data_IF_381394262693
#
_entry.id   IF_381394262693
#
_cell.length_a   1.000
_cell.length_b   1.000
_cell.length_c   1.000
_cell.angle_alpha   90.00
_cell.angle_beta   90.00
_cell.angle_gamma   90.00
#
_symmetry.space_group_name_H-M   'P 1'
#
loop_
_entity.id
_entity.type
_entity.pdbx_description
1 polymer ?
#
# COMPACT_ATOMS: atom_id res chain seq x y z
N UNK A 1 -20.58 3.80 9.49
CA UNK A 1 -19.38 4.63 8.73
C UNK A 1 -18.33 3.64 7.92
N UNK A 2 -18.00 4.18 7.32
CA UNK A 2 -16.72 3.64 6.08
C UNK A 2 -16.15 4.41 6.69
N UNK A 3 -14.51 4.11 6.68
CA UNK A 3 -13.49 4.71 7.24
C UNK A 3 -12.02 3.83 6.75
N UNK A 4 -10.77 3.93 6.37
CA UNK A 4 -9.70 3.40 6.30
C UNK A 4 -8.90 3.60 7.19
N UNK A 5 -9.21 4.39 8.59
CA UNK A 5 -8.25 4.30 9.42
C UNK A 5 -8.43 3.21 10.83
N UNK A 6 -7.70 2.15 10.92
CA UNK A 6 -7.82 1.56 12.25
C UNK A 6 -7.62 1.84 13.75
N UNK A 7 -7.69 3.34 13.34
CA UNK A 7 -8.08 4.12 14.76
C UNK A 7 -9.06 4.32 15.21
N UNK A 8 -9.96 4.12 16.69
CA UNK A 8 -11.12 4.06 17.10
C UNK A 8 -10.92 5.52 17.88
N UNK A 9 -12.05 6.21 18.06
CA UNK A 9 -11.92 7.47 19.09
C UNK A 9 -12.65 6.15 20.29
N UNK A 10 -12.00 6.70 21.39
CA UNK A 10 -12.13 5.79 23.01
C UNK A 10 -13.61 6.67 23.20
N UNK A 11 -14.23 7.76 23.27
CA UNK A 11 -15.06 8.16 24.10
C UNK A 11 -16.53 8.14 23.05
N UNK A 12 -16.29 7.47 21.94
CA UNK A 12 -17.82 7.15 21.42
C UNK A 12 -18.46 5.79 21.43
N UNK A 13 -17.62 4.72 22.34
CA UNK A 13 -18.14 3.59 22.48
C UNK A 13 -19.31 3.27 23.17
N UNK A 14 -19.98 3.83 23.18
CA UNK A 14 -21.67 3.81 23.95
C UNK A 14 -21.62 2.56 23.31
N UNK A 15 -22.22 1.23 24.14
CA UNK A 15 -22.67 0.01 23.77
C UNK A 15 -22.81 -0.76 22.75
N UNK A 16 -23.26 0.22 21.74
CA UNK A 16 -23.58 -0.29 20.49
C UNK A 16 -22.75 -0.47 19.43
N UNK A 17 -21.52 -1.45 19.92
CA UNK A 17 -20.53 -1.48 18.56
C UNK A 17 -21.13 -2.53 17.36
N UNK A 18 -21.41 -1.80 16.60
CA UNK A 18 -21.99 -2.10 15.54
C UNK A 18 -21.32 -2.59 13.90
N UNK A 19 -19.89 -1.60 14.59
CA UNK A 19 -19.09 -1.79 13.83
C UNK A 19 -18.24 -3.26 13.25
N UNK A 20 -18.02 -3.72 12.24
CA UNK A 20 -17.40 -4.85 11.52
C UNK A 20 -16.31 -4.49 11.06
N UNK A 21 -15.27 -5.14 11.45
CA UNK A 21 -13.83 -4.58 11.17
C UNK A 21 -13.96 -6.14 9.72
N UNK A 22 -13.40 -5.29 8.69
CA UNK A 22 -13.13 -6.16 7.37
C UNK A 22 -11.83 -5.74 6.15
N UNK A 23 -11.43 -4.89 6.91
CA UNK A 23 -9.85 -4.75 6.02
C UNK A 23 -9.21 -6.44 5.82
N UNK A 24 -8.84 -6.70 6.86
CA UNK A 24 -7.98 -8.04 6.99
C UNK A 24 -9.02 -9.71 6.85
N UNK A 25 -10.26 -9.19 6.27
CA UNK A 25 -10.76 -10.75 5.90
C UNK A 25 -10.93 -10.97 4.39
N UNK A 26 -10.61 -12.05 4.70
CA UNK A 26 -10.10 -12.97 2.42
C UNK A 26 -11.24 -12.55 1.85
N UNK A 27 -12.55 -12.47 1.87
CA UNK A 27 -13.51 -12.13 1.23
C UNK A 27 -13.21 -10.69 0.69
N UNK A 28 -12.92 -9.85 1.22
CA UNK A 28 -12.50 -8.41 1.06
C UNK A 28 -11.03 -8.08 0.70
N UNK A 29 -10.00 -8.89 0.74
CA UNK A 29 -9.06 -8.46 0.06
C UNK A 29 -8.80 -7.86 -0.84
N UNK A 30 -9.54 -8.66 -2.26
CA UNK A 30 -9.93 -7.98 -3.54
C UNK A 30 -10.86 -6.63 -3.81
N UNK A 31 -11.22 -6.39 -2.89
CA UNK A 31 -12.37 -5.57 -2.95
C UNK A 31 -11.95 -3.79 -3.25
N UNK A 32 -10.72 -3.25 -2.82
CA UNK A 32 -10.02 -2.12 -2.88
C UNK A 32 -9.01 -2.09 -4.47
N UNK A 33 -8.24 -3.09 -5.14
CA UNK A 33 -7.51 -2.66 -6.30
C UNK A 33 -8.22 -3.82 -6.81
N UNK A 34 -7.55 -3.74 -8.11
CA UNK A 34 -7.28 -4.59 -9.17
C UNK A 34 -6.80 -6.15 -9.38
N UNK A 35 -7.62 -6.95 -9.53
CA UNK A 35 -6.94 -8.12 -9.84
C UNK A 35 -6.06 -8.05 -10.82
N UNK A 36 -5.02 -9.19 -11.25
CA UNK A 36 -4.35 -9.12 -12.59
C UNK A 36 -5.64 -9.32 -13.88
N UNK A 37 -6.75 -10.16 -13.66
CA UNK A 37 -7.67 -10.49 -14.55
C UNK A 37 -7.99 -9.35 -15.09
N UNK A 38 -8.46 -8.28 -14.00
CA UNK A 38 -9.25 -7.06 -13.77
C UNK A 38 -8.51 -6.50 -14.83
N UNK A 39 -7.03 -6.02 -14.68
CA UNK A 39 -6.73 -5.29 -15.71
C UNK A 39 -6.13 -5.61 -17.16
N UNK A 40 -6.17 -7.12 -17.71
CA UNK A 40 -6.25 -7.93 -18.79
C UNK A 40 -7.64 -7.16 -19.87
N UNK A 41 -8.72 -7.20 -18.53
CA UNK A 41 -9.92 -7.42 -19.37
C UNK A 41 -9.88 -5.39 -19.66
N UNK A 42 -9.63 -4.47 -18.66
CA UNK A 42 -9.54 -3.55 -18.99
C UNK A 42 -8.72 -2.91 -20.23
N UNK A 43 -7.24 -3.76 -20.47
CA UNK A 43 -6.70 -2.92 -21.70
C UNK A 43 -6.76 -3.82 -22.69
N UNK A 44 -7.62 -5.46 -22.78
CA UNK A 44 -8.54 -5.84 -23.82
C UNK A 44 -9.44 -5.13 -23.86
N UNK A 45 -10.19 -4.84 -23.62
CA UNK A 45 -11.71 -3.44 -24.07
C UNK A 45 -11.09 -2.13 -24.42
N UNK A 46 -10.03 -1.56 -24.27
CA UNK A 46 -9.54 -0.44 -24.82
C UNK A 46 -8.90 -0.91 -26.13
N UNK A 47 -8.47 -2.01 -26.36
CA UNK A 47 -7.76 -2.27 -27.76
C UNK A 47 -8.72 -2.80 -28.85
N UNK A 48 -10.09 -3.68 -28.03
CA UNK A 48 -10.96 -3.83 -28.94
C UNK A 48 -12.11 -2.87 -29.33
N UNK A 49 -12.08 -1.50 -28.84
CA UNK A 49 -12.35 -0.48 -29.20
C UNK A 49 -11.41 0.47 -30.06
N UNK A 50 -10.52 0.04 -30.40
CA UNK A 50 -9.52 0.42 -31.06
C UNK A 50 -8.59 1.94 -30.58
N UNK A 51 -9.07 2.03 -29.45
CA UNK A 51 -8.08 2.84 -28.60
C UNK A 51 -6.96 2.69 -28.28
N UNK A 52 -6.45 1.14 -28.61
CA UNK A 52 -4.82 0.94 -28.26
C UNK A 52 -5.01 0.52 -29.81
N UNK A 53 -3.81 0.02 -29.88
CA UNK A 53 -3.05 -0.69 -31.39
C UNK A 53 -2.99 -1.77 -31.10
N UNK A 54 -3.89 -2.34 -32.46
CA UNK A 54 -3.98 -4.07 -32.42
C UNK A 54 -3.02 -4.66 -32.29
N UNK A 55 -1.42 -4.10 -32.76
CA UNK A 55 -0.33 -4.51 -32.66
C UNK A 55 0.08 -4.67 -31.39
N UNK A 56 -0.43 -4.19 -30.07
CA UNK A 56 -0.23 -4.09 -28.92
C UNK A 56 -0.14 -5.70 -27.95
N UNK A 57 0.79 -5.83 -27.27
CA UNK A 57 1.06 -6.69 -26.36
C UNK A 57 0.48 -6.21 -24.94
N UNK A 58 -0.83 -6.65 -24.29
CA UNK A 58 -1.43 -6.65 -23.49
C UNK A 58 -0.28 -7.23 -21.97
N UNK A 59 0.51 -8.29 -22.42
CA UNK A 59 1.14 -9.08 -22.08
C UNK A 59 2.59 -8.01 -20.77
N UNK A 60 3.06 -7.49 -22.17
CA UNK A 60 4.33 -6.57 -22.06
C UNK A 60 3.76 -5.50 -21.31
N UNK A 61 2.36 -4.91 -20.74
CA UNK A 61 1.81 -3.51 -20.58
C UNK A 61 1.62 -4.12 -19.18
N UNK A 62 0.83 -5.56 -18.72
CA UNK A 62 0.65 -6.17 -17.94
C UNK A 62 2.00 -5.98 -16.71
N UNK A 63 2.74 -6.58 -17.70
CA UNK A 63 4.44 -7.35 -16.41
C UNK A 63 5.36 -6.35 -16.86
N UNK A 64 4.88 -4.53 -16.95
CA UNK A 64 5.81 -3.59 -16.74
C UNK A 64 4.89 -2.95 -15.85
N UNK A 65 3.48 -3.01 -15.59
CA UNK A 65 2.88 -2.35 -14.41
C UNK A 65 3.53 -2.78 -12.95
N UNK A 66 3.80 -4.55 -13.11
CA UNK A 66 3.44 -5.65 -12.15
C UNK A 66 4.90 -4.94 -10.69
N UNK A 67 5.91 -5.02 -11.58
CA UNK A 67 6.65 -4.28 -10.29
C UNK A 67 6.48 -3.26 -9.91
N UNK A 68 5.85 -2.14 -10.25
CA UNK A 68 5.36 -0.72 -9.60
C UNK A 68 4.27 -1.19 -9.13
N UNK A 69 3.19 -1.57 -9.41
CA UNK A 69 1.77 -1.59 -8.58
C UNK A 69 1.22 -2.41 -7.97
N UNK A 70 1.40 -3.67 -8.40
CA UNK A 70 0.89 -5.33 -7.88
C UNK A 70 1.52 -5.54 -6.34
N UNK A 71 1.22 -6.55 -5.98
CA UNK A 71 1.49 -7.20 -4.74
C UNK A 71 1.14 -6.88 -3.45
N UNK A 72 -0.30 -6.23 -3.66
CA UNK A 72 -0.88 -5.66 -2.50
C UNK A 72 -1.60 -7.11 -1.92
N UNK A 73 -1.57 -7.52 -0.58
CA UNK A 73 -2.33 -8.53 0.36
C UNK A 73 -2.88 -7.80 1.34
N UNK A 74 -4.11 -7.82 1.55
CA UNK A 74 -4.79 -7.31 2.83
C UNK A 74 -4.77 -8.48 4.07
N UNK A 75 -5.25 -9.75 3.63
CA UNK A 75 -5.96 -10.45 4.52
C UNK A 75 -4.74 -11.92 4.19
N UNK A 76 -4.43 -12.58 5.40
CA UNK A 76 -3.39 -13.23 5.62
C UNK A 76 -3.63 -14.84 5.01
N UNK A 77 -5.02 -14.98 4.70
CA UNK A 77 -5.89 -16.11 4.23
C UNK A 77 -5.61 -16.18 3.01
N UNK A 78 -5.57 -15.28 2.25
CA UNK A 78 -6.00 -14.53 0.91
C UNK A 78 -4.02 -14.89 0.29
N UNK A 79 -2.90 -15.09 1.16
CA UNK A 79 -1.73 -15.73 0.92
C UNK A 79 -1.82 -17.12 0.30
N UNK A 80 -2.57 -17.82 0.63
CA UNK A 80 -2.29 -19.18 -0.41
C UNK A 80 -3.03 -18.94 -1.34
N UNK A 81 -3.96 -18.35 -1.54
CA UNK A 81 -5.01 -17.57 -2.99
C UNK A 81 -4.10 -17.51 -3.90
N UNK A 82 -2.78 -16.99 -4.21
CA UNK A 82 -2.32 -15.72 -4.76
C UNK A 82 -2.84 -14.75 -5.09
N UNK A 83 -3.79 -14.75 -4.48
CA UNK A 83 -4.64 -12.77 -4.47
C UNK A 83 -4.28 -11.52 -4.38
N UNK A 84 -2.98 -11.31 -4.95
CA UNK A 84 -2.65 -10.34 -5.11
C UNK A 84 -3.39 -8.79 -5.87
N UNK A 85 -3.29 -8.14 -5.49
CA UNK A 85 -4.02 -6.57 -6.52
C UNK A 85 -3.37 -5.61 -6.40
N UNK A 86 -3.28 -4.50 -7.55
CA UNK A 86 -2.81 -3.34 -8.46
C UNK A 86 -3.85 -2.34 -7.46
N UNK A 87 -2.60 -1.61 -7.49
CA UNK A 87 -3.26 -0.50 -6.92
C UNK A 87 -4.05 0.45 -8.08
N UNK A 88 -5.31 0.61 -8.07
CA UNK A 88 -6.01 0.92 -8.65
C UNK A 88 -6.24 2.46 -9.10
N UNK A 89 -5.57 3.24 -8.46
CA UNK A 89 -5.24 4.75 -9.26
C UNK A 89 -3.66 4.63 -9.94
N UNK A 90 -3.00 4.18 -9.80
CA UNK A 90 -2.09 3.95 -10.72
C UNK A 90 -2.11 3.18 -11.74
N UNK A 91 -2.84 1.95 -12.11
CA UNK A 91 -3.53 1.72 -13.28
C UNK A 91 -4.12 2.66 -13.79
N UNK A 92 -4.90 3.65 -13.41
CA UNK A 92 -5.48 4.08 -14.00
C UNK A 92 -4.42 5.55 -14.82
N UNK A 93 -4.06 5.61 -13.52
CA UNK A 93 -2.76 6.68 -14.14
C UNK A 93 -1.80 5.84 -15.41
N UNK A 94 -1.38 4.87 -15.63
CA UNK A 94 -0.86 4.14 -16.97
C UNK A 94 -2.08 4.17 -17.50
N UNK A 95 -2.69 3.55 -17.55
CA UNK A 95 -3.69 3.09 -19.01
C UNK A 95 -4.36 4.82 -19.25
N UNK A 96 -4.33 5.99 -18.54
CA UNK A 96 -4.01 7.37 -18.88
C UNK A 96 -3.13 7.66 -20.15
N UNK A 97 -2.11 7.28 -19.94
CA UNK A 97 -0.59 7.79 -20.31
C UNK A 97 -0.72 6.68 -21.60
N UNK A 98 -1.06 5.83 -21.62
CA UNK A 98 -1.17 4.55 -22.72
C UNK A 98 -2.07 5.17 -23.41
N UNK A 99 -3.43 5.45 -23.31
CA UNK A 99 -4.40 6.29 -24.52
C UNK A 99 -4.04 7.44 -25.08
N UNK A 100 -3.27 7.79 -24.00
CA UNK A 100 -2.53 9.14 -24.95
C UNK A 100 -1.39 9.35 -25.67
N UNK A 101 -0.57 8.44 -25.47
CA UNK A 101 0.90 8.13 -26.32
C UNK A 101 0.79 7.21 -26.53
N UNK A 102 0.18 6.03 -26.48
CA UNK A 102 0.65 4.52 -26.98
C UNK A 102 1.61 4.01 -26.36
N UNK A 103 2.00 4.08 -25.60
CA UNK A 103 3.19 3.86 -24.68
C UNK A 103 3.13 3.89 -23.39
N UNK A 104 3.19 2.97 -22.14
CA UNK A 104 3.55 3.81 -20.82
C UNK A 104 3.66 4.91 -19.65
N UNK A 105 3.62 5.05 -19.18
CA UNK A 105 3.96 6.99 -19.16
C UNK A 105 5.92 6.43 -18.13
N UNK A 106 6.57 7.71 -18.82
CA UNK A 106 8.26 7.46 -18.42
C UNK A 106 8.62 7.67 -17.08
N UNK A 107 7.68 8.68 -16.04
CA UNK A 107 7.40 8.47 -15.00
C UNK A 107 6.43 7.49 -14.36
N UNK A 108 6.97 6.11 -13.59
CA UNK A 108 5.72 5.30 -13.07
C UNK A 108 5.13 5.63 -12.65
N UNK A 109 5.61 6.66 -11.62
CA UNK A 109 5.09 7.20 -10.41
C UNK A 109 4.33 8.61 -10.50
N UNK A 110 3.11 8.82 -10.38
CA UNK A 110 2.37 9.73 -10.68
C UNK A 110 3.06 11.16 -9.68
N UNK A 111 3.11 12.24 -10.68
CA UNK A 111 3.40 13.11 -10.01
C UNK A 111 2.78 13.54 -8.61
N UNK A 112 1.01 13.10 -8.87
CA UNK A 112 0.42 13.84 -7.68
C UNK A 112 0.58 13.38 -6.47
N UNK A 113 0.78 11.79 -6.70
CA UNK A 113 1.26 10.86 -5.21
C UNK A 113 1.76 11.56 -4.06
N UNK A 114 2.18 12.61 -4.49
CA UNK A 114 2.91 13.38 -3.30
C UNK A 114 2.73 13.71 -2.22
N UNK A 115 1.17 13.58 -1.90
CA UNK A 115 0.31 13.26 -0.82
C UNK A 115 0.83 11.94 0.13
N UNK A 116 1.05 10.83 -0.58
CA UNK A 116 1.41 10.07 0.51
C UNK A 116 2.89 9.40 1.06
N UNK A 117 3.90 10.30 0.20
CA UNK A 117 5.41 10.58 1.07
C UNK A 117 4.75 11.81 2.08
N UNK A 118 4.14 12.87 2.01
CA UNK A 118 3.69 13.76 3.11
C UNK A 118 3.13 12.92 4.23
N UNK A 119 2.35 11.97 3.84
CA UNK A 119 1.27 10.84 5.22
C UNK A 119 2.27 10.32 5.93
N UNK A 120 3.54 10.00 5.10
CA UNK A 120 4.68 8.45 5.94
C UNK A 120 5.12 10.02 6.88
N UNK A 121 5.67 10.92 6.48
CA UNK A 121 6.41 12.03 7.19
C UNK A 121 5.55 12.22 8.25
N UNK A 122 4.63 12.74 8.19
CA UNK A 122 3.74 13.03 9.24
C UNK A 122 3.09 12.07 10.49
N UNK A 123 3.42 10.65 9.82
CA UNK A 123 3.16 9.35 10.43
C UNK A 123 4.58 9.55 11.61
N UNK A 124 5.60 9.99 10.86
CA UNK A 124 7.13 9.48 11.56
C UNK A 124 6.92 10.79 12.73
N UNK A 125 6.55 12.03 12.43
CA UNK A 125 6.82 13.39 13.01
C UNK A 125 5.56 13.16 14.11
N UNK A 126 4.85 12.11 14.31
CA UNK A 126 3.76 11.89 15.61
C UNK A 126 4.57 10.90 16.72
N UNK A 127 6.02 10.58 16.59
CA UNK A 127 6.93 9.92 17.20
C UNK A 127 6.92 10.72 18.94
N UNK A 128 6.99 9.56 19.58
CA UNK A 128 7.32 10.38 21.32
C UNK A 128 8.59 10.00 21.03
N UNK A 129 9.19 11.03 22.61
CA UNK A 129 11.14 11.34 22.52
C UNK A 129 11.19 9.80 22.27
N UNK A 130 10.42 8.85 23.42
CA UNK A 130 11.46 7.60 23.64
C UNK A 130 10.69 6.79 22.63
N UNK A 131 10.25 7.10 21.17
CA UNK A 131 10.03 5.87 19.80
C UNK A 131 11.20 5.92 19.02
N UNK A 132 10.92 5.03 18.20
CA UNK A 132 11.80 4.44 17.61
C UNK A 132 11.33 4.43 15.91
N UNK A 133 10.58 5.28 15.29
CA UNK A 133 9.83 5.11 13.92
C UNK A 133 10.81 5.54 13.07
N UNK A 134 11.77 6.05 13.54
CA UNK A 134 12.98 6.50 12.44
C UNK A 134 13.38 5.04 12.31
N UNK A 135 13.74 4.20 13.38
CA UNK A 135 14.78 3.03 13.14
C UNK A 135 13.65 2.07 12.48
N UNK A 136 12.30 1.84 12.75
CA UNK A 136 11.62 0.77 12.19
C UNK A 136 11.16 1.22 10.44
N UNK A 137 11.17 2.26 10.30
CA UNK A 137 11.29 2.85 8.69
C UNK A 137 12.61 2.53 8.26
N UNK A 138 14.01 2.43 8.86
CA UNK A 138 15.61 2.52 8.43
C UNK A 138 15.12 0.91 8.28
N UNK A 139 15.01 -0.14 9.07
CA UNK A 139 14.94 -1.44 9.05
C UNK A 139 14.24 -1.91 7.90
N UNK A 140 12.80 -1.52 7.61
CA UNK A 140 11.99 -1.72 6.79
C UNK A 140 12.44 -1.34 5.32
N UNK A 141 13.19 -0.46 4.89
CA UNK A 141 13.97 0.07 3.83
C UNK A 141 15.02 -0.52 3.88
N UNK A 142 16.20 -1.38 4.08
CA UNK A 142 17.24 -1.98 4.48
C UNK A 142 16.40 -3.77 4.29
N UNK A 143 15.73 -3.47 4.93
CA UNK A 143 15.89 -5.42 4.53
C UNK A 143 14.44 -5.64 3.76
N UNK A 144 13.57 -4.39 3.54
CA UNK A 144 12.53 -4.79 2.39
C UNK A 144 10.89 -4.97 3.02
N UNK A 145 11.05 -5.76 4.83
CA UNK A 145 10.38 -5.99 5.46
C UNK A 145 10.35 -6.01 6.82
N UNK A 146 9.55 -5.99 7.82
CA UNK A 146 9.42 -6.17 9.37
C UNK A 146 8.37 -7.59 9.70
N UNK A 147 9.19 -7.71 10.52
CA UNK A 147 7.83 -9.26 11.67
C UNK A 147 7.48 -8.24 12.38
N UNK A 148 5.99 -8.96 12.73
CA UNK A 148 5.50 -7.62 13.56
C UNK A 148 3.85 -8.29 14.20
N UNK A 149 3.22 -8.02 15.07
CA UNK A 149 2.00 -7.92 15.20
C UNK A 149 0.68 -7.17 14.44
N UNK A 150 0.13 -7.59 13.84
CA UNK A 150 -0.88 -6.77 12.95
C UNK A 150 -2.04 -6.05 14.10
N UNK A 151 -2.52 -5.22 14.78
CA UNK A 151 -3.44 -4.58 15.20
C UNK A 151 -4.75 -4.12 13.85
N UNK A 152 -5.52 -4.86 14.39
CA UNK A 152 -6.89 -4.71 13.41
C UNK A 152 -7.47 -3.17 13.78
N UNK A 153 -8.01 -2.97 15.14
CA UNK A 153 -7.79 -2.15 15.67
C UNK A 153 -6.89 -1.15 16.80
N UNK A 154 -7.56 0.39 17.38
CA UNK A 154 -6.66 0.60 18.37
C UNK A 154 -7.10 2.01 18.33
N UNK A 155 -6.83 2.48 19.96
CA UNK A 155 -7.72 3.59 20.49
C UNK A 155 -6.36 4.53 19.59
N UNK A 156 -7.60 6.13 19.82
CA UNK A 156 -6.37 7.02 18.97
C UNK A 156 -5.29 7.44 20.15
N UNK A 157 -5.30 7.15 21.19
CA UNK A 157 -4.17 7.34 22.47
C UNK A 157 -3.00 6.25 22.33
N UNK A 158 -3.06 5.19 21.32
CA UNK A 158 -2.33 4.55 20.90
C UNK A 158 -1.47 4.65 19.76
N UNK A 159 -1.53 5.81 18.97
CA UNK A 159 -1.12 6.10 17.77
C UNK A 159 0.30 6.63 17.92
N UNK A 160 0.74 7.03 19.19
CA UNK A 160 1.85 6.88 19.31
C UNK A 160 3.35 6.23 19.73
N UNK A 161 2.28 4.82 19.74
CA UNK A 161 2.73 3.59 20.71
C UNK A 161 3.41 2.83 19.32
N UNK A 162 4.64 2.89 19.22
CA UNK A 162 5.90 2.19 18.47
C UNK A 162 5.26 0.70 17.94
N UNK A 163 4.67 -0.30 18.78
CA UNK A 163 4.14 -1.18 18.16
C UNK A 163 3.03 -0.97 17.27
N UNK A 164 2.45 -0.71 17.43
CA UNK A 164 1.05 -0.13 16.78
C UNK A 164 1.55 0.48 15.12
N UNK A 165 2.37 0.76 14.68
CA UNK A 165 3.09 1.90 13.82
C UNK A 165 3.70 1.03 12.69
N UNK A 166 3.62 -0.31 12.82
CA UNK A 166 3.93 -0.83 11.41
C UNK A 166 2.33 -1.22 10.93
N UNK A 167 1.33 -1.79 11.51
CA UNK A 167 -0.06 -1.60 11.23
C UNK A 167 -0.86 -0.32 10.56
N UNK A 168 -0.16 0.88 11.13
CA UNK A 168 -0.48 2.12 10.46
C UNK A 168 -0.13 2.32 9.12
N UNK A 169 1.30 1.73 9.07
CA UNK A 169 2.10 1.67 7.74
C UNK A 169 1.59 0.38 6.44
N UNK A 170 1.14 -0.45 7.51
CA UNK A 170 0.29 -1.35 6.41
C UNK A 170 -1.39 -0.69 5.86
N UNK A 171 -2.04 -0.18 7.03
CA UNK A 171 -3.44 0.77 6.56
C UNK A 171 -3.53 1.54 5.79
N UNK A 172 -2.20 2.78 6.10
CA UNK A 172 -1.92 3.20 4.28
C UNK A 172 -1.39 2.80 3.31
N UNK A 173 -1.17 1.26 2.93
CA UNK A 173 -0.57 0.53 1.99
C UNK A 173 0.95 1.23 1.53
N UNK A 174 1.54 1.51 3.07
CA UNK A 174 3.26 1.56 3.15
C UNK A 174 3.89 -0.23 2.63
N UNK A 175 3.19 -0.70 3.49
CA UNK A 175 3.26 -2.42 3.83
C UNK A 175 2.29 -3.21 3.19
N UNK A 176 2.44 -4.44 2.91
CA UNK A 176 1.77 -5.63 2.50
C UNK A 176 1.91 -6.88 3.30
N UNK A 177 1.02 -7.61 3.59
CA UNK A 177 1.23 -8.86 4.36
C UNK A 177 2.39 -9.88 2.98
N UNK A 178 3.34 -10.02 3.46
CA UNK A 178 4.36 -11.51 2.25
C UNK A 178 4.21 -12.49 3.08
N UNK A 179 4.28 -13.06 4.07
CA UNK A 179 4.09 -13.43 4.75
C UNK A 179 3.63 -14.22 6.09
N UNK A 180 3.98 -15.61 6.79
CA UNK A 180 3.52 -15.64 8.27
C UNK A 180 4.80 -16.11 9.15
N UNK A 181 4.87 -16.04 10.21
CA UNK A 181 6.35 -16.41 10.59
C UNK A 181 5.74 -16.33 12.67
N UNK A 182 5.47 -17.85 12.67
CA UNK A 182 4.68 -18.35 14.06
C UNK A 182 3.10 -17.33 13.60
N UNK A 183 2.97 -16.62 14.90
CA UNK A 183 1.81 -16.44 15.42
C UNK A 183 1.75 -15.03 14.92
N UNK A 184 3.38 -14.24 13.94
CA UNK A 184 3.24 -13.32 13.52
C UNK A 184 3.69 -13.20 12.26
N UNK A 185 3.11 -11.82 11.84
CA UNK A 185 3.15 -11.44 10.08
C UNK A 185 4.72 -11.42 9.76
N UNK A 186 5.08 -11.48 8.50
CA UNK A 186 5.75 -10.91 7.98
C UNK A 186 5.58 -9.73 7.15
N UNK A 187 5.46 -8.20 7.32
CA UNK A 187 4.76 -7.38 6.68
C UNK A 187 6.13 -6.67 6.01
N UNK A 188 5.46 -6.45 4.52
CA UNK A 188 7.06 -6.16 3.18
C UNK A 188 6.70 -4.88 2.34
N UNK A 189 7.98 -4.09 1.74
CA UNK A 189 7.08 -3.43 0.72
C UNK A 189 6.35 -4.08 -0.60
N UNK A 190 5.98 -3.56 -0.66
CA UNK A 190 4.39 -4.13 -1.83
C UNK A 190 5.03 -3.81 -3.60
N UNK A 191 5.82 -3.04 -4.14
CA UNK A 191 6.40 -2.73 -5.21
C UNK A 191 7.22 -1.38 -5.17
N UNK A 192 8.02 -0.91 -6.07
CA UNK A 192 8.77 -0.20 -6.51
C UNK A 192 8.32 1.34 -6.32
N UNK A 193 7.00 1.75 -6.36
CA UNK A 193 5.98 3.23 -6.07
C UNK A 193 6.59 3.05 -4.30
N UNK A 194 6.11 1.99 -3.68
CA UNK A 194 6.12 2.47 -2.09
C UNK A 194 7.89 2.09 -1.75
N UNK A 195 8.58 1.46 -2.45
CA UNK A 195 9.78 1.47 -2.27
C UNK A 195 10.50 2.68 -2.43
N UNK A 196 10.11 3.45 -3.65
CA UNK A 196 11.14 4.61 -3.81
C UNK A 196 10.55 5.83 -2.34
N UNK A 197 9.08 5.64 -2.43
CA UNK A 197 8.61 6.24 -1.21
C UNK A 197 9.87 6.27 0.14
N UNK A 198 10.14 5.03 0.75
CA UNK A 198 10.97 4.98 1.41
C UNK A 198 12.14 5.19 1.39
N UNK A 199 13.09 5.00 0.23
CA UNK A 199 13.88 5.68 -0.24
C UNK A 199 14.85 7.25 0.09
N UNK A 200 12.87 7.73 -0.81
CA UNK A 200 13.14 8.86 -0.31
C UNK A 200 13.23 9.87 1.05
N UNK A 201 12.37 9.07 1.64
CA UNK A 201 12.81 9.17 3.19
C UNK A 201 13.79 9.18 3.73
N UNK A 202 14.12 8.25 3.55
CA UNK A 202 15.75 8.22 4.21
C UNK A 202 16.76 9.09 3.36
N UNK A 203 16.89 9.58 2.20
CA UNK A 203 17.89 10.30 1.59
C UNK A 203 17.45 11.91 1.95
N UNK A 204 16.40 12.04 2.07
CA UNK A 204 16.15 13.37 2.40
C UNK A 204 15.68 14.12 3.99
N UNK A 205 15.54 12.91 4.90
CA UNK A 205 14.48 13.32 6.25
C UNK A 205 15.82 12.95 7.00
N UNK A 206 16.49 11.64 7.07
CA UNK A 206 17.59 11.00 7.57
C UNK A 206 19.01 11.72 7.49
N UNK A 207 19.40 12.36 6.55
CA UNK A 207 20.58 12.81 5.98
C UNK A 207 20.59 14.23 6.48
N UNK A 208 19.37 14.90 6.84
CA UNK A 208 19.67 16.52 7.36
C UNK A 208 19.82 16.20 9.28
N UNK A 209 20.89 16.97 9.48
CA UNK A 209 21.21 17.07 10.75
C UNK A 209 20.07 17.74 11.30
N UNK A 210 19.52 17.34 12.47
CA UNK A 210 18.72 17.98 13.10
C UNK A 210 19.57 19.24 14.06
N UNK A 211 19.21 20.25 13.82
CA UNK A 211 19.84 21.47 14.11
C UNK A 211 18.79 21.66 15.79
#
# INVERSE_FOLDING_TARGET
MTGVSPVTLDDVTSGFNIGWHISTKEQFNQMLGFSTEDVYQMFNYYKEKGEIAANANIDDIVNEMKPWYDNYCFSKSALTSQSKIFNCDMVFYYLRNYLSSGKGPEEMIDPNTKTDYNKMKKLIQLDKLDGDRKGVIRTIAEKGEIVTTLYDTFPARMITDPQVFPSLLFYYGMLTIKATRGAKLILGIPNNNVRKQYDKYLSTDMLQPQE
#
